data_IF_086860594912
#
_entry.id   IF_086860594912
#
_cell.length_a   1.000
_cell.length_b   1.000
_cell.length_c   1.000
_cell.angle_alpha   90.00
_cell.angle_beta   90.00
_cell.angle_gamma   90.00
#
_symmetry.space_group_name_H-M   'P 1'
#
loop_
_entity.id
_entity.type
_entity.pdbx_description
1 polymer ?
#
# COMPACT_ATOMS: atom_id res chain seq x y z
N UNK A 1 19.31 -18.88 -26.43
CA UNK A 1 17.94 -18.90 -25.07
C UNK A 1 17.07 -18.08 -24.19
N UNK A 2 17.86 -16.98 -24.20
CA UNK A 2 17.94 -15.37 -23.15
C UNK A 2 16.41 -15.13 -24.24
N UNK A 3 16.73 -14.97 -25.63
CA UNK A 3 15.70 -14.17 -26.24
C UNK A 3 14.42 -14.59 -26.50
N UNK A 4 14.67 -16.15 -26.12
CA UNK A 4 13.63 -16.80 -26.59
C UNK A 4 12.30 -17.12 -25.55
N UNK A 5 13.03 -16.92 -24.85
CA UNK A 5 12.50 -16.98 -22.95
C UNK A 5 11.77 -15.28 -22.45
N UNK A 6 12.23 -14.41 -23.63
CA UNK A 6 11.56 -13.31 -23.25
C UNK A 6 10.60 -12.82 -24.37
N UNK A 7 10.69 -13.38 -25.70
CA UNK A 7 9.78 -13.04 -26.55
C UNK A 7 8.31 -13.96 -25.84
N UNK A 8 8.73 -14.97 -25.32
CA UNK A 8 7.43 -15.85 -24.85
C UNK A 8 6.89 -15.19 -23.48
N UNK A 9 7.62 -15.07 -22.72
CA UNK A 9 7.17 -14.21 -21.66
C UNK A 9 6.35 -12.87 -22.10
N UNK A 10 6.67 -12.18 -22.85
CA UNK A 10 5.98 -10.83 -23.41
C UNK A 10 4.62 -11.53 -23.99
N UNK A 11 4.93 -12.40 -25.05
CA UNK A 11 3.84 -13.12 -25.88
C UNK A 11 2.45 -13.31 -24.51
N UNK A 12 3.02 -14.16 -23.60
CA UNK A 12 2.17 -15.10 -22.56
C UNK A 12 1.44 -14.03 -21.91
N UNK A 13 2.08 -12.65 -21.49
CA UNK A 13 1.49 -11.43 -20.49
C UNK A 13 0.85 -10.96 -21.25
N UNK A 14 0.57 -10.80 -22.96
CA UNK A 14 -0.51 -10.37 -23.98
C UNK A 14 -1.51 -10.77 -23.94
N UNK A 15 -1.35 -12.63 -23.80
CA UNK A 15 -2.02 -12.82 -24.19
C UNK A 15 -3.22 -13.21 -22.84
N UNK A 16 -2.95 -13.34 -21.37
CA UNK A 16 -3.63 -13.11 -20.32
C UNK A 16 -4.31 -11.71 -20.64
N UNK A 17 -4.12 -10.68 -20.89
CA UNK A 17 -4.56 -9.29 -20.89
C UNK A 17 -5.40 -9.23 -21.76
N UNK A 18 -5.63 -9.90 -23.09
CA UNK A 18 -6.28 -9.71 -24.00
C UNK A 18 -7.37 -10.52 -23.83
N UNK A 19 -7.35 -11.52 -22.67
CA UNK A 19 -8.80 -12.39 -22.77
C UNK A 19 -9.87 -12.00 -21.71
N UNK A 20 -10.90 -11.79 -21.91
CA UNK A 20 -11.90 -11.43 -21.42
C UNK A 20 -12.57 -11.37 -19.92
N UNK A 21 -12.17 -12.39 -19.76
CA UNK A 21 -11.76 -12.63 -18.33
C UNK A 21 -10.71 -11.92 -17.19
N UNK A 22 -10.25 -11.47 -17.79
CA UNK A 22 -9.14 -10.47 -16.46
C UNK A 22 -9.50 -9.04 -16.97
N UNK A 23 -10.05 -8.68 -17.61
CA UNK A 23 -11.50 -7.38 -18.01
C UNK A 23 -12.89 -7.85 -17.03
N UNK A 24 -13.05 -8.86 -16.94
CA UNK A 24 -14.60 -8.86 -16.03
C UNK A 24 -14.84 -9.60 -14.33
N UNK A 25 -13.75 -8.96 -13.30
CA UNK A 25 -14.05 -8.65 -12.12
C UNK A 25 -14.91 -7.84 -12.32
N UNK A 26 -16.36 -7.45 -12.25
CA UNK A 26 -17.53 -7.33 -12.21
C UNK A 26 -16.87 -6.92 -10.23
N UNK A 27 -16.97 -5.70 -10.03
CA UNK A 27 -17.80 -5.37 -8.97
C UNK A 27 -19.29 -5.72 -8.67
N UNK A 28 -19.86 -6.32 -7.69
CA UNK A 28 -20.90 -6.88 -7.45
C UNK A 28 -21.72 -5.47 -6.80
N UNK A 29 -22.09 -4.73 -7.85
CA UNK A 29 -23.03 -3.52 -7.82
C UNK A 29 -24.04 -3.80 -7.40
N UNK A 30 -24.46 -3.86 -5.89
CA UNK A 30 -26.10 -4.17 -5.66
C UNK A 30 -26.84 -2.90 -5.01
N UNK A 31 -27.38 -2.09 -5.82
CA UNK A 31 -28.77 -1.49 -5.61
C UNK A 31 -28.86 0.29 -5.31
N UNK A 32 -29.03 0.70 -6.51
CA UNK A 32 -29.88 2.24 -5.77
C UNK A 32 -30.18 2.93 -4.80
N UNK A 33 -29.27 3.89 -4.11
CA UNK A 33 -29.96 4.44 -2.81
C UNK A 33 -28.52 6.16 -3.36
N UNK A 34 -29.02 6.82 -3.69
CA UNK A 34 -28.64 7.84 -3.62
C UNK A 34 -28.29 8.43 -2.29
N UNK A 35 -27.00 7.76 -1.82
CA UNK A 35 -26.02 8.36 -0.60
C UNK A 35 -24.65 9.47 -1.02
N UNK A 36 -24.87 10.68 -0.77
CA UNK A 36 -23.64 11.46 -0.77
C UNK A 36 -22.64 10.28 -0.04
N UNK A 37 -21.39 9.65 -0.79
CA UNK A 37 -20.78 8.39 0.00
C UNK A 37 -19.73 9.81 1.14
N UNK A 38 -20.20 9.81 2.84
CA UNK A 38 -19.49 10.17 3.50
C UNK A 38 -17.67 10.14 3.07
N UNK A 39 -16.61 11.15 2.92
CA UNK A 39 -15.53 10.36 3.15
C UNK A 39 -15.80 9.79 4.51
N UNK A 40 -15.43 8.65 4.20
CA UNK A 40 -14.58 7.63 5.31
C UNK A 40 -13.79 7.77 5.65
N UNK A 41 -13.21 9.04 6.10
CA UNK A 41 -11.81 9.05 7.05
C UNK A 41 -12.61 8.09 8.38
N UNK A 42 -12.09 6.35 8.06
CA UNK A 42 -11.85 5.95 9.36
C UNK A 42 -11.72 6.72 10.53
N UNK A 43 -12.13 6.68 12.03
CA UNK A 43 -12.28 7.32 12.66
C UNK A 43 -10.70 6.85 13.16
N UNK A 44 -9.72 6.33 12.85
CA UNK A 44 -8.54 5.63 12.85
C UNK A 44 -7.57 5.64 11.72
N UNK A 45 -6.99 6.26 10.72
CA UNK A 45 -5.73 6.04 10.29
C UNK A 45 -5.16 4.52 10.06
N UNK A 46 -4.27 4.32 8.98
CA UNK A 46 -3.68 3.12 8.97
C UNK A 46 -3.32 2.10 9.81
N UNK A 47 -2.53 2.90 10.81
CA UNK A 47 -2.23 2.56 12.78
C UNK A 47 -3.22 1.49 13.20
N UNK A 48 -4.23 2.58 13.15
CA UNK A 48 -5.64 2.52 14.11
C UNK A 48 -6.21 1.04 13.40
N UNK A 49 -6.67 0.78 12.17
CA UNK A 49 -7.18 -0.13 11.35
C UNK A 49 -6.52 -1.19 11.33
N UNK A 50 -4.85 -1.46 11.15
CA UNK A 50 -4.12 -2.54 10.60
C UNK A 50 -3.03 -3.11 11.81
N UNK A 51 -2.97 -2.04 12.29
CA UNK A 51 -1.46 -2.52 13.22
C UNK A 51 -1.58 -2.80 14.43
N UNK A 52 -2.31 -1.21 15.09
CA UNK A 52 -2.31 -0.96 16.79
C UNK A 52 -3.36 -2.39 17.23
N UNK A 53 -4.50 -2.95 16.21
CA UNK A 53 -5.55 -3.93 16.28
C UNK A 53 -4.94 -5.44 16.63
N UNK A 54 -3.50 -5.64 16.20
CA UNK A 54 -3.02 -6.89 16.57
C UNK A 54 -1.81 -6.61 17.76
N UNK A 55 -1.77 -5.39 18.44
CA UNK A 55 -0.94 -5.22 19.89
C UNK A 55 0.56 -4.59 19.27
N UNK A 56 0.37 -4.31 18.23
CA UNK A 56 2.07 -3.58 17.72
C UNK A 56 1.97 -1.91 17.71
N UNK A 57 2.84 -1.25 18.50
CA UNK A 57 2.89 0.53 18.15
C UNK A 57 3.27 0.47 16.99
N UNK A 58 2.43 1.74 16.56
CA UNK A 58 2.31 2.31 14.82
C UNK A 58 2.47 3.64 15.29
N UNK A 59 3.36 4.46 14.23
CA UNK A 59 3.00 5.78 13.34
C UNK A 59 2.76 6.18 12.37
N UNK A 60 1.43 6.64 12.28
CA UNK A 60 1.25 7.13 10.81
C UNK A 60 2.23 8.36 10.35
N UNK A 61 2.75 8.74 9.47
CA UNK A 61 3.72 9.82 8.97
C UNK A 61 3.12 10.20 7.39
N UNK A 62 2.90 11.38 7.09
CA UNK A 62 2.37 12.14 5.89
C UNK A 62 3.35 12.72 4.92
N UNK A 63 4.13 11.79 4.50
CA UNK A 63 5.09 12.47 3.53
C UNK A 63 4.53 13.51 2.11
N UNK A 64 4.80 14.41 2.09
CA UNK A 64 4.63 15.57 0.47
C UNK A 64 5.61 15.32 -0.63
N UNK A 65 5.14 14.75 -1.72
CA UNK A 65 5.92 14.79 -3.07
C UNK A 65 5.81 15.66 -3.26
N UNK A 66 7.34 16.37 -4.13
CA UNK A 66 7.42 17.46 -4.71
C UNK A 66 6.19 18.53 -5.45
N UNK A 67 5.15 16.77 -6.47
CA UNK A 67 4.69 17.11 -7.32
C UNK A 67 3.36 17.77 -6.47
N UNK A 68 3.18 17.07 -4.89
CA UNK A 68 2.64 17.45 -4.17
C UNK A 68 1.26 16.54 -4.08
N UNK A 69 1.46 15.29 -4.55
CA UNK A 69 0.73 14.38 -3.78
C UNK A 69 1.41 14.29 -1.89
N UNK A 70 0.85 13.47 -1.21
CA UNK A 70 0.34 13.42 -0.13
C UNK A 70 0.28 11.90 0.10
N UNK A 71 1.47 11.35 0.67
CA UNK A 71 1.37 9.75 0.96
C UNK A 71 1.71 9.38 2.50
N UNK A 72 0.93 8.42 2.72
CA UNK A 72 1.17 7.78 3.87
C UNK A 72 2.17 6.91 4.18
N UNK A 73 3.29 7.07 5.37
CA UNK A 73 4.27 6.12 5.75
C UNK A 73 4.23 5.66 6.70
N UNK A 74 3.99 4.58 7.07
CA UNK A 74 3.69 3.86 8.31
C UNK A 74 4.57 3.21 8.54
N UNK A 75 4.95 3.65 10.00
CA UNK A 75 6.17 2.65 10.98
C UNK A 75 5.48 2.19 11.88
N UNK A 76 6.46 0.91 11.90
CA UNK A 76 5.75 -0.09 13.22
C UNK A 76 7.88 -0.58 13.72
N UNK A 77 8.00 0.52 14.92
CA UNK A 77 9.02 0.64 15.42
C UNK A 77 9.37 -0.38 16.74
N UNK A 78 8.71 -1.00 16.97
CA UNK A 78 8.39 -2.04 17.69
C UNK A 78 7.73 -3.57 17.44
N UNK A 79 8.07 -4.34 17.74
CA UNK A 79 7.16 -5.44 17.94
C UNK A 79 7.28 -5.99 19.32
N UNK A 80 6.53 -6.80 20.18
CA UNK A 80 6.10 -7.20 21.52
C UNK A 80 7.28 -7.83 22.22
N UNK A 81 8.61 -7.46 21.55
CA UNK A 81 9.98 -8.01 22.17
C UNK A 81 10.14 -7.02 23.46
N UNK A 82 10.19 -7.39 24.28
CA UNK A 82 10.17 -7.05 25.37
C UNK A 82 12.22 -6.63 26.21
N UNK A 83 12.79 -7.51 25.34
CA UNK A 83 14.10 -7.17 25.52
C UNK A 83 14.59 -6.63 24.47
N UNK A 84 14.22 -6.53 23.52
CA UNK A 84 14.68 -5.67 22.25
C UNK A 84 14.66 -3.77 22.69
N UNK A 85 14.39 -3.85 23.89
CA UNK A 85 14.48 -2.44 24.43
C UNK A 85 15.14 -1.23 23.89
N UNK A 86 16.55 -1.56 23.25
CA UNK A 86 17.32 -0.57 22.66
C UNK A 86 16.85 0.21 21.23
N UNK A 87 15.89 1.30 22.18
CA UNK A 87 15.53 2.24 20.80
C UNK A 87 16.62 3.00 19.96
N UNK A 88 17.65 2.76 20.11
CA UNK A 88 18.55 3.81 19.92
C UNK A 88 19.54 3.08 18.38
N UNK A 89 19.22 1.88 17.89
CA UNK A 89 20.08 1.01 16.79
C UNK A 89 19.38 0.15 16.11
N UNK A 90 18.43 0.15 15.75
CA UNK A 90 17.70 -0.93 14.94
C UNK A 90 17.86 -0.68 13.67
N UNK A 91 18.24 -1.23 12.49
CA UNK A 91 17.62 -1.61 11.19
C UNK A 91 16.84 -1.28 10.36
N UNK A 92 16.60 0.02 9.80
CA UNK A 92 15.39 0.62 9.00
C UNK A 92 15.53 -0.84 8.18
N UNK A 93 14.05 -0.94 7.90
CA UNK A 93 13.81 -1.81 6.31
C UNK A 93 12.07 -1.33 5.90
N UNK A 94 12.66 -0.98 4.78
CA UNK A 94 11.69 -0.18 3.78
C UNK A 94 10.67 -1.56 3.38
N UNK A 95 9.30 -1.37 3.10
CA UNK A 95 8.43 -2.60 2.74
C UNK A 95 7.76 -1.83 1.37
N UNK A 96 7.97 -1.83 0.31
CA UNK A 96 7.04 -1.11 -0.83
C UNK A 96 6.09 -2.67 -1.31
N UNK A 97 4.87 -1.55 -1.30
CA UNK A 97 3.85 -2.72 -2.51
C UNK A 97 4.15 -3.10 -3.81
N UNK A 98 3.49 -3.87 -4.48
CA UNK A 98 3.45 -4.58 -5.98
C UNK A 98 2.47 -3.40 -6.30
N UNK A 99 1.85 -3.73 -7.65
CA UNK A 99 1.50 -2.81 -8.57
C UNK A 99 -0.45 -3.78 -7.69
N UNK A 100 -1.09 -2.62 -8.23
CA UNK A 100 -2.69 -2.91 -7.63
C UNK A 100 -3.15 -3.10 -6.23
N UNK A 101 -1.69 -3.13 -5.24
CA UNK A 101 -2.28 -3.44 -4.13
C UNK A 101 -1.33 -2.16 -3.11
N UNK A 102 -1.55 -2.33 -1.97
CA UNK A 102 -0.80 -0.93 -0.95
C UNK A 102 -0.32 -2.24 0.72
N UNK A 103 0.25 -0.97 1.17
CA UNK A 103 0.64 -1.17 2.27
C UNK A 103 0.21 -2.38 3.31
N UNK A 104 -0.74 -2.19 2.99
CA UNK A 104 -1.50 -3.39 3.59
C UNK A 104 -1.48 -4.40 3.76
N UNK A 105 -0.54 -5.35 2.50
CA UNK A 105 -0.19 -6.15 1.56
C UNK A 105 0.69 -7.15 3.21
N UNK A 106 1.70 -6.13 3.61
CA UNK A 106 2.70 -7.02 4.14
C UNK A 106 1.87 -7.18 5.95
N UNK A 107 0.65 -7.25 6.20
CA UNK A 107 -0.68 -7.48 7.49
C UNK A 107 -1.19 -8.16 7.38
N UNK A 108 -2.26 -8.86 5.96
CA UNK A 108 -3.19 -9.05 5.84
C UNK A 108 -3.11 -10.41 6.65
N UNK A 109 -1.77 -11.56 6.96
CA UNK A 109 -1.97 -12.29 7.91
C UNK A 109 -2.43 -12.40 9.07
N UNK A 110 -2.42 -13.24 10.37
CA UNK A 110 -2.04 -13.58 11.42
C UNK A 110 -0.54 -12.60 11.82
N UNK A 111 -0.03 -12.07 12.62
CA UNK A 111 0.76 -11.25 13.31
C UNK A 111 2.05 -12.32 12.73
N UNK A 112 2.25 -13.95 13.22
CA UNK A 112 3.14 -14.74 13.58
C UNK A 112 3.54 -15.25 11.74
N UNK A 113 2.62 -14.46 10.88
CA UNK A 113 2.94 -14.64 9.59
C UNK A 113 3.08 -13.74 8.37
N UNK A 114 2.73 -12.53 8.83
CA UNK A 114 2.93 -11.64 8.12
C UNK A 114 4.45 -10.88 8.33
N UNK A 115 5.14 -10.11 7.22
CA UNK A 115 6.15 -10.31 7.63
C UNK A 115 6.82 -8.98 8.00
N UNK A 116 5.93 -7.84 7.79
CA UNK A 116 5.97 -6.68 8.63
C UNK A 116 6.34 -6.79 10.05
N UNK A 117 4.92 -7.93 10.50
CA UNK A 117 4.76 -7.99 12.16
C UNK A 117 6.17 -9.28 12.44
N UNK A 118 6.60 -10.15 11.77
CA UNK A 118 7.70 -11.16 12.24
C UNK A 118 9.13 -9.90 11.99
N UNK A 119 9.19 -9.25 11.15
CA UNK A 119 10.45 -7.76 11.21
C UNK A 119 10.98 -7.33 12.53
N UNK A 120 9.33 -6.56 12.77
CA UNK A 120 8.76 -5.91 14.10
C UNK A 120 9.36 -6.50 15.02
N UNK A 121 8.93 -8.21 15.14
CA UNK A 121 9.36 -8.68 16.63
C UNK A 121 11.14 -9.35 16.32
N UNK A 122 11.39 -9.47 15.24
CA UNK A 122 13.13 -9.71 14.78
C UNK A 122 14.17 -8.28 15.27
N UNK A 123 13.03 -7.23 15.74
CA UNK A 123 13.97 -6.04 16.47
C UNK A 123 14.78 -5.18 14.97
N UNK A 124 13.87 -4.90 13.76
CA UNK A 124 13.77 -4.28 12.83
C UNK A 124 13.21 -3.15 13.07
N UNK A 125 13.05 -1.68 12.35
CA UNK A 125 12.03 -0.19 11.96
C UNK A 125 12.02 -0.52 11.10
N UNK A 126 10.31 -0.79 11.24
CA UNK A 126 9.76 -1.36 9.74
C UNK A 126 8.89 -0.03 9.17
N UNK A 127 8.95 -0.26 8.32
CA UNK A 127 8.28 1.01 7.27
C UNK A 127 7.72 0.60 6.32
N UNK A 128 6.46 1.02 6.27
CA UNK A 128 5.61 0.37 5.01
C UNK A 128 5.08 1.41 4.10
N UNK A 129 6.16 1.68 3.27
CA UNK A 129 5.31 2.87 2.05
C UNK A 129 3.81 2.45 0.92
N UNK A 130 2.79 3.83 1.19
CA UNK A 130 2.11 3.84 0.26
C UNK A 130 2.29 4.55 -0.86
N UNK A 131 1.89 4.20 -1.87
CA UNK A 131 2.24 4.80 -3.57
C UNK A 131 0.68 5.54 -3.53
N UNK A 132 0.89 7.08 -4.21
CA UNK A 132 -0.14 7.64 -4.04
C UNK A 132 -1.29 6.88 -5.37
N UNK A 133 -2.53 7.31 -5.15
CA UNK A 133 -3.75 6.84 -4.87
C UNK A 133 -3.86 5.62 -4.37
N UNK A 134 -3.13 4.79 -3.50
CA UNK A 134 -3.96 4.26 -2.61
C UNK A 134 -4.57 4.70 -1.61
N UNK A 135 -5.66 3.52 -0.76
CA UNK A 135 -6.79 4.13 0.24
C UNK A 135 -6.01 5.24 1.02
N UNK A 136 -4.82 5.46 1.29
CA UNK A 136 -4.28 5.66 2.64
C UNK A 136 -3.59 7.25 2.13
N UNK A 137 -3.21 7.42 0.76
CA UNK A 137 -2.40 8.27 -0.39
C UNK A 137 -2.95 8.81 -1.06
N UNK A 138 -4.47 9.55 -1.02
CA UNK A 138 -5.19 9.90 -2.14
C UNK A 138 -4.93 11.75 -2.07
N UNK A 139 -4.46 11.78 -0.87
CA UNK A 139 -4.80 13.37 -1.15
C UNK A 139 -3.25 14.36 -1.93
N UNK A 140 -3.74 15.04 -1.98
CA UNK A 140 -2.83 16.36 -2.85
C UNK A 140 -3.23 17.43 -2.61
N UNK A 141 -1.92 18.23 -2.19
CA UNK A 141 -2.05 19.78 -1.99
C UNK A 141 -3.24 21.08 -2.31
N UNK A 142 -3.40 20.40 -3.75
CA UNK A 142 -4.12 21.17 -4.65
C UNK A 142 -5.14 20.70 -5.59
N UNK A 143 -4.50 19.64 -5.81
CA UNK A 143 -5.94 18.34 -6.92
C UNK A 143 -6.75 18.30 -6.13
N UNK A 144 -7.96 17.70 -6.66
CA UNK A 144 -8.78 16.91 -5.72
C UNK A 144 -9.15 15.67 -6.33
N UNK A 145 -9.81 14.47 -5.67
CA UNK A 145 -10.34 13.01 -6.08
C UNK A 145 -10.48 12.92 -7.22
N UNK A 146 -11.33 14.27 -7.58
CA UNK A 146 -12.43 13.82 -8.82
C UNK A 146 -11.77 14.44 -10.39
N UNK A 147 -10.43 14.88 -9.86
CA UNK A 147 -9.91 15.58 -10.77
C UNK A 147 -9.58 14.50 -12.24
N UNK A 148 -9.67 14.75 -13.43
CA UNK A 148 -9.39 14.18 -14.67
C UNK A 148 -8.04 13.53 -14.37
N UNK A 149 -7.02 14.65 -14.24
CA UNK A 149 -5.88 14.46 -14.31
C UNK A 149 -5.39 13.44 -13.32
N UNK A 150 -6.08 12.41 -12.54
CA UNK A 150 -5.77 11.49 -11.56
C UNK A 150 -6.24 10.42 -12.17
N UNK A 151 -6.87 10.28 -12.79
CA UNK A 151 -7.66 8.49 -13.93
C UNK A 151 -6.76 8.18 -14.85
N UNK A 152 -5.40 9.29 -15.43
CA UNK A 152 -4.04 9.04 -16.50
C UNK A 152 -3.24 8.61 -15.92
N UNK A 153 -3.47 8.35 -14.17
CA UNK A 153 -1.73 8.06 -13.67
C UNK A 153 -2.21 6.56 -12.96
N UNK A 154 -3.19 5.75 -13.41
CA UNK A 154 -2.73 4.65 -13.05
C UNK A 154 -2.16 3.74 -13.91
N UNK A 155 -1.69 4.24 -14.82
CA UNK A 155 -0.59 4.07 -16.20
C UNK A 155 0.38 4.18 -15.62
N UNK A 156 0.99 5.71 -14.86
CA UNK A 156 2.27 5.79 -14.29
C UNK A 156 3.11 5.08 -12.85
N UNK A 157 2.08 4.79 -12.90
CA UNK A 157 2.25 4.02 -10.86
C UNK A 157 3.71 3.18 -10.60
N UNK A 158 4.49 3.08 -12.01
CA UNK A 158 5.69 1.86 -11.65
C UNK A 158 7.18 3.07 -12.19
N UNK A 159 7.32 4.58 -12.24
CA UNK A 159 8.13 5.56 -12.58
C UNK A 159 8.45 6.52 -11.99
N UNK A 160 7.74 7.19 -10.86
CA UNK A 160 7.66 8.35 -9.99
C UNK A 160 7.72 7.88 -8.79
N UNK A 161 8.58 6.88 -8.21
CA UNK A 161 8.44 6.55 -6.71
C UNK A 161 10.52 6.62 -6.61
N UNK A 162 10.83 7.72 -7.61
CA UNK A 162 12.40 7.52 -7.40
C UNK A 162 12.98 9.11 -7.25
#
# INVERSE_FOLDING_TARGET
MKLLNTIILTYTILLILSTPNFLSLKAQENGTGTATMPVQSSEGGFCKSMVETNGYECEDHNVTTKDGYILNVVRIPMGGCRDCRTRGNKSPVLLQHGVFVDGRSWLLLPPKQSLAFNLADNGYDVWLVNSRGTEYSEGHTSLKFDDPVIDYLLLSLSLYNA
#
